data_IF_515819185194
#
_entry.id   IF_515819185194
#
_cell.length_a   1.000
_cell.length_b   1.000
_cell.length_c   1.000
_cell.angle_alpha   90.00
_cell.angle_beta   90.00
_cell.angle_gamma   90.00
#
_symmetry.space_group_name_H-M   'P 1'
#
loop_
_entity.id
_entity.type
_entity.pdbx_description
1 polymer ?
#
# COMPACT_ATOMS: atom_id res chain seq x y z
N UNK A 1 -3.08 2.17 0.94
CA UNK A 1 -3.27 1.97 -0.33
C UNK A 1 -4.14 1.29 -0.54
N UNK A 2 -5.01 1.38 -1.77
CA UNK A 2 -6.14 0.45 -2.09
C UNK A 2 -5.97 0.58 -3.22
N UNK A 3 -5.37 -0.58 -4.21
CA UNK A 3 -5.61 -0.69 -6.11
C UNK A 3 -7.14 -1.27 -5.99
N UNK A 4 -7.74 -1.23 -7.41
CA UNK A 4 -8.89 -1.57 -7.45
C UNK A 4 -8.18 -1.95 -9.15
N UNK A 5 -8.32 -3.14 -9.48
CA UNK A 5 -7.78 -3.84 -10.94
C UNK A 5 -9.39 -4.03 -11.69
N UNK A 6 -9.57 -3.56 -12.46
CA UNK A 6 -10.78 -3.49 -13.24
C UNK A 6 -10.36 -4.33 -14.56
N UNK A 7 -10.91 -6.04 -14.63
CA UNK A 7 -10.71 -6.73 -15.63
C UNK A 7 -11.68 -6.56 -17.27
N UNK A 8 -12.19 -5.76 -17.02
CA UNK A 8 -13.65 -5.36 -18.04
C UNK A 8 -12.65 -4.40 -18.60
N UNK A 9 -12.28 -3.31 -18.24
CA UNK A 9 -11.79 -2.16 -19.01
C UNK A 9 -10.56 -1.75 -18.94
N UNK A 10 -9.65 -3.62 -18.65
CA UNK A 10 -8.60 -3.26 -18.33
C UNK A 10 -7.63 -2.50 -17.79
N UNK A 11 -8.09 -1.50 -16.60
CA UNK A 11 -7.49 -0.08 -16.27
C UNK A 11 -7.36 -0.77 -14.83
N UNK A 12 -6.07 0.05 -14.40
CA UNK A 12 -5.93 0.06 -12.99
C UNK A 12 -5.85 1.37 -12.31
N UNK A 13 -6.99 1.16 -11.40
CA UNK A 13 -7.74 2.48 -10.47
C UNK A 13 -6.89 2.93 -8.84
N UNK A 14 -6.59 3.70 -9.14
CA UNK A 14 -5.41 4.27 -7.93
C UNK A 14 -6.13 5.49 -7.27
N UNK A 15 -6.11 5.17 -6.08
CA UNK A 15 -6.82 6.61 -5.06
C UNK A 15 -6.23 7.99 -5.14
N UNK A 16 -6.72 8.81 -5.28
CA UNK A 16 -6.29 9.99 -5.94
C UNK A 16 -4.96 10.72 -4.78
N UNK A 17 -4.67 9.90 -3.87
CA UNK A 17 -3.91 10.49 -3.27
C UNK A 17 -2.51 9.70 -3.22
N UNK A 18 -2.48 8.97 -4.58
CA UNK A 18 -1.30 8.04 -4.91
C UNK A 18 0.03 8.76 -5.08
N UNK A 19 -0.61 10.00 -6.43
CA UNK A 19 0.64 10.73 -7.41
C UNK A 19 1.08 11.38 -6.00
N UNK A 20 0.65 12.40 -4.79
CA UNK A 20 1.41 12.58 -3.98
C UNK A 20 2.29 12.11 -3.03
N UNK A 21 1.67 10.78 -2.61
CA UNK A 21 2.62 9.84 -2.11
C UNK A 21 3.68 9.91 -2.93
N UNK A 22 3.87 9.54 -3.75
CA UNK A 22 4.90 8.79 -5.04
C UNK A 22 5.69 10.46 -5.11
N UNK A 23 5.38 11.30 -5.05
CA UNK A 23 5.53 12.95 -5.05
C UNK A 23 6.61 13.09 -3.93
N UNK A 24 5.50 12.90 -2.90
CA UNK A 24 6.94 12.72 -1.98
C UNK A 24 7.95 12.14 -1.43
N UNK A 25 7.66 11.17 -1.72
CA UNK A 25 8.60 9.73 -2.03
C UNK A 25 10.02 10.19 -2.37
N UNK A 26 9.58 10.97 -3.97
CA UNK A 26 11.15 11.62 -5.07
C UNK A 26 11.46 12.75 -4.43
N UNK A 27 10.45 13.41 -3.16
CA UNK A 27 10.98 14.70 -2.84
C UNK A 27 12.11 14.10 -2.16
N UNK A 28 12.18 13.08 -0.90
CA UNK A 28 13.15 12.38 -0.02
C UNK A 28 14.22 12.19 -1.09
N UNK A 29 13.62 11.40 -1.71
CA UNK A 29 14.86 10.84 -2.20
C UNK A 29 15.95 11.65 -3.44
N UNK A 30 15.09 12.73 -3.77
CA UNK A 30 16.11 14.31 -4.39
C UNK A 30 17.11 14.50 -3.16
N UNK A 31 16.75 14.81 -2.25
CA UNK A 31 17.63 15.23 -0.84
C UNK A 31 18.56 14.28 -0.43
N UNK A 32 18.37 13.29 -0.80
CA UNK A 32 19.36 12.10 -0.48
C UNK A 32 20.15 11.72 -2.03
N UNK A 33 20.07 11.99 -2.97
CA UNK A 33 20.54 11.82 -4.36
C UNK A 33 20.48 10.70 -4.87
N UNK A 34 19.32 10.14 -4.47
CA UNK A 34 18.89 9.32 -5.19
C UNK A 34 18.02 8.68 -7.17
N UNK A 35 18.08 7.98 -7.22
CA UNK A 35 17.19 8.01 -8.25
C UNK A 35 15.62 8.21 -8.20
N UNK A 36 14.79 9.19 -8.95
CA UNK A 36 13.58 9.65 -8.44
C UNK A 36 12.94 8.13 -9.09
N UNK A 37 11.78 7.23 -8.23
CA UNK A 37 10.81 6.90 -8.22
C UNK A 37 9.79 6.70 -9.68
N UNK A 38 9.75 6.27 -10.28
CA UNK A 38 8.87 5.94 -11.68
C UNK A 38 7.29 5.73 -11.17
N UNK A 39 6.55 6.44 -11.04
CA UNK A 39 4.62 6.22 -10.70
C UNK A 39 4.73 4.37 -11.10
N UNK A 40 4.96 4.08 -12.53
CA UNK A 40 4.47 2.78 -13.10
C UNK A 40 5.17 1.44 -12.33
N UNK A 41 6.66 1.76 -12.24
CA UNK A 41 7.52 1.26 -11.58
C UNK A 41 6.71 1.08 -9.62
N UNK A 42 6.33 1.91 -9.17
CA UNK A 42 6.03 1.69 -7.57
C UNK A 42 4.65 0.58 -7.63
N UNK A 43 3.72 1.11 -8.85
CA UNK A 43 2.83 -0.06 -8.96
C UNK A 43 3.40 -1.33 -9.14
N UNK A 44 4.33 -1.84 -9.98
CA UNK A 44 4.31 -3.11 -10.59
C UNK A 44 5.41 -3.68 -9.56
N UNK A 45 6.24 -2.55 -8.74
CA UNK A 45 7.00 -3.27 -7.33
C UNK A 45 5.52 -3.73 -6.63
N UNK A 46 4.65 -3.20 -6.40
CA UNK A 46 3.73 -3.34 -5.18
C UNK A 46 3.06 -4.33 -6.16
N UNK A 47 2.70 -4.72 -6.90
CA UNK A 47 2.02 -6.09 -7.65
C UNK A 47 3.17 -7.18 -7.42
N UNK A 48 4.44 -7.49 -7.78
CA UNK A 48 4.94 -8.40 -7.50
C UNK A 48 5.02 -8.53 -6.04
N UNK A 49 5.17 -8.02 -4.96
CA UNK A 49 4.91 -8.34 -3.46
C UNK A 49 3.51 -8.84 -3.43
N UNK A 50 2.46 -8.28 -3.84
CA UNK A 50 1.15 -8.85 -3.52
C UNK A 50 0.87 -10.59 -4.37
N UNK A 51 1.91 -10.13 -5.68
CA UNK A 51 1.86 -11.83 -5.64
C UNK A 51 2.45 -13.23 -5.15
N UNK A 52 3.16 -12.53 -4.70
CA UNK A 52 3.87 -13.70 -3.49
C UNK A 52 3.30 -14.07 -2.00
N UNK A 53 2.21 -12.73 -1.92
CA UNK A 53 1.34 -12.73 -0.38
C UNK A 53 -0.31 -13.17 -0.65
N UNK A 54 -0.30 -13.75 -2.01
CA UNK A 54 -1.45 -14.24 -2.37
C UNK A 54 -2.16 -14.83 -0.93
N UNK A 55 -3.21 -14.13 -0.86
CA UNK A 55 -3.95 -14.94 0.59
C UNK A 55 -5.38 -14.56 -0.08
N UNK A 56 -6.23 -16.23 0.31
CA UNK A 56 -7.98 -16.18 0.25
C UNK A 56 -8.35 -15.66 0.84
N UNK A 57 -9.68 -15.04 0.43
CA UNK A 57 -10.05 -13.81 1.75
C UNK A 57 -10.55 -14.76 3.31
N UNK A 58 -10.21 -16.35 3.27
CA UNK A 58 -10.53 -16.69 4.34
C UNK A 58 -9.33 -16.97 5.51
N UNK A 59 -8.28 -16.60 4.72
CA UNK A 59 -6.99 -16.25 5.26
C UNK A 59 -6.91 -15.17 5.89
N UNK A 60 -7.46 -14.24 5.64
CA UNK A 60 -7.26 -12.58 6.47
C UNK A 60 -8.01 -12.76 7.70
N UNK A 61 -6.88 -13.49 8.42
CA UNK A 61 -7.30 -13.34 9.87
C UNK A 61 -7.67 -11.27 10.33
N UNK A 62 -8.92 -11.35 10.62
CA UNK A 62 -9.21 -9.87 10.86
C UNK A 62 -8.13 -9.93 12.25
N UNK A 63 -7.58 -8.81 12.25
CA UNK A 63 -7.12 -8.70 13.75
C UNK A 63 -7.91 -8.67 15.02
N UNK A 64 -8.61 -9.38 15.58
CA UNK A 64 -9.56 -9.21 16.68
C UNK A 64 -9.21 -7.92 17.52
N UNK A 65 -10.25 -6.91 17.90
CA UNK A 65 -9.96 -6.09 18.39
C UNK A 65 -9.20 -6.26 19.61
N UNK A 66 -8.29 -5.41 20.42
CA UNK A 66 -7.44 -5.72 21.26
C UNK A 66 -8.15 -5.39 22.47
N UNK A 67 -9.10 -5.59 23.08
CA UNK A 67 -9.87 -5.43 24.08
C UNK A 67 -8.79 -4.42 24.68
N UNK A 68 -8.75 -3.05 25.38
CA UNK A 68 -8.32 -2.48 26.20
C UNK A 68 -8.54 -2.92 27.57
N UNK A 69 -7.28 -3.74 28.28
CA UNK A 69 -7.03 -3.89 29.29
C UNK A 69 -7.31 -2.16 30.39
N UNK A 70 -8.39 -2.50 31.38
CA UNK A 70 -8.50 -1.38 31.87
C UNK A 70 -7.38 -1.57 33.20
N UNK A 71 -6.46 -0.22 33.30
CA UNK A 71 -5.43 -0.24 34.09
C UNK A 71 -6.30 -0.05 35.46
N UNK A 72 -6.19 -0.99 36.14
CA UNK A 72 -6.38 -0.89 37.95
C UNK A 72 -5.52 -0.23 38.28
N UNK A 73 -5.97 1.21 38.45
CA UNK A 73 -5.39 1.68 39.61
C UNK A 73 -4.84 1.28 41.06
N UNK A 74 -3.88 1.04 41.45
CA UNK A 74 -3.54 0.68 43.33
C UNK A 74 -2.69 1.70 43.37
#
# INVERSE_FOLDING_TARGET
MRIIIDTEAKAIVVPEKYYLTIDKMNEIVNLTGGNKLDYTQFIKDQFAACIGNIKRPSDIVKPRPKEKKKKEEK
#
